data_IF_145498582383
#
_entry.id   IF_145498582383
#
_cell.length_a   1.000
_cell.length_b   1.000
_cell.length_c   1.000
_cell.angle_alpha   90.00
_cell.angle_beta   90.00
_cell.angle_gamma   90.00
#
_symmetry.space_group_name_H-M   'P 1'
#
loop_
_entity.id
_entity.type
_entity.pdbx_description
1 polymer ?
#
# COMPACT_ATOMS: atom_id res chain seq x y z
N UNK A 1 -5.57 -23.66 -1.11
CA UNK A 1 -6.26 -22.94 -1.95
C UNK A 1 -6.96 -21.94 -1.29
N UNK A 2 -6.87 -20.42 -0.99
CA UNK A 2 -7.74 -19.73 -0.48
C UNK A 2 -9.26 -19.58 -1.06
N UNK A 3 -10.46 -19.65 0.24
CA UNK A 3 -11.96 -19.25 -1.14
C UNK A 3 -11.67 -18.72 -1.38
N UNK A 4 -10.77 -17.75 -1.66
CA UNK A 4 -11.54 -16.58 -2.78
C UNK A 4 -12.70 -15.26 -1.83
N UNK A 5 -12.35 -15.59 -0.67
CA UNK A 5 -13.60 -14.47 -0.07
C UNK A 5 -13.14 -13.19 0.32
N UNK A 6 -13.55 -12.09 0.55
CA UNK A 6 -13.05 -10.88 1.14
C UNK A 6 -13.59 -10.89 2.67
N UNK A 7 -13.40 -10.16 3.51
CA UNK A 7 -13.91 -9.83 5.17
C UNK A 7 -13.69 -8.65 5.17
N UNK A 8 -14.49 -8.27 6.30
CA UNK A 8 -14.74 -6.86 7.08
C UNK A 8 -14.44 -7.17 8.40
N UNK A 9 -12.90 -6.23 8.91
CA UNK A 9 -12.59 -6.37 10.26
C UNK A 9 -13.25 -5.24 10.72
N UNK A 10 -14.42 -5.31 11.75
CA UNK A 10 -15.17 -4.33 12.47
C UNK A 10 -14.86 -4.38 13.84
N UNK A 11 -13.74 -4.41 14.59
CA UNK A 11 -13.13 -4.83 15.65
C UNK A 11 -13.29 -2.90 16.47
N UNK A 12 -13.76 -2.91 17.58
CA UNK A 12 -13.42 -1.66 18.73
C UNK A 12 -12.19 -0.90 17.83
N UNK A 13 -11.85 0.84 18.01
CA UNK A 13 -11.18 1.62 17.83
C UNK A 13 -9.77 1.51 18.92
N UNK A 14 -8.82 1.41 18.50
CA UNK A 14 -7.41 1.28 19.07
C UNK A 14 -7.31 -0.21 19.80
N UNK A 15 -7.49 -1.59 18.91
CA UNK A 15 -7.49 -2.90 18.53
C UNK A 15 -6.66 -3.49 17.96
N UNK A 16 -5.49 -2.61 17.28
CA UNK A 16 -4.61 -2.72 16.66
C UNK A 16 -4.85 -3.18 14.91
N UNK A 17 -5.33 -2.48 14.55
CA UNK A 17 -6.24 -3.02 12.66
C UNK A 17 -5.20 -2.76 11.65
N UNK A 18 -4.16 -1.86 12.24
CA UNK A 18 -3.19 -1.49 11.54
C UNK A 18 -2.08 -2.54 11.37
N UNK A 19 -2.00 -2.97 13.00
CA UNK A 19 -0.53 -3.89 13.08
C UNK A 19 -1.07 -5.65 12.40
N UNK A 20 -2.74 -5.74 12.28
CA UNK A 20 -3.29 -7.01 12.01
C UNK A 20 -3.35 -6.94 10.44
N UNK A 21 -3.52 -5.89 9.42
CA UNK A 21 -3.58 -5.73 8.11
C UNK A 21 -2.05 -5.84 8.03
N UNK A 22 -0.63 -5.06 8.39
CA UNK A 22 0.48 -5.03 8.51
C UNK A 22 1.44 -6.72 8.49
N UNK A 23 0.39 -7.36 9.96
CA UNK A 23 0.91 -9.24 9.65
C UNK A 23 0.50 -9.48 8.51
N UNK A 24 -0.65 -9.22 8.42
CA UNK A 24 -1.26 -10.48 6.93
C UNK A 24 -0.19 -9.96 5.42
N UNK A 25 0.32 -8.86 5.68
CA UNK A 25 0.75 -7.82 4.34
C UNK A 25 2.68 -8.97 4.50
N UNK A 26 2.73 -9.10 5.53
CA UNK A 26 4.07 -10.07 5.74
C UNK A 26 4.16 -11.11 5.41
N UNK A 27 2.93 -12.13 5.61
CA UNK A 27 2.89 -12.84 5.22
C UNK A 27 2.83 -13.40 4.40
N UNK A 28 1.68 -13.11 3.37
CA UNK A 28 1.83 -12.28 1.36
C UNK A 28 2.96 -12.20 1.15
N UNK A 29 4.24 -11.60 1.96
CA UNK A 29 5.68 -11.51 1.19
C UNK A 29 5.90 -12.83 1.16
N UNK A 30 6.23 -13.25 2.87
CA UNK A 30 6.72 -14.41 2.51
C UNK A 30 6.22 -15.53 1.95
N UNK A 31 5.02 -15.54 1.72
CA UNK A 31 4.34 -16.50 0.46
C UNK A 31 5.05 -15.95 -1.32
N UNK A 32 5.69 -15.15 -1.20
CA UNK A 32 6.04 -14.22 -2.76
C UNK A 32 4.58 -13.88 -3.29
N UNK A 33 3.54 -13.97 -2.66
CA UNK A 33 2.45 -12.91 -3.64
C UNK A 33 2.78 -12.07 -4.29
N UNK A 34 3.52 -10.63 -3.42
CA UNK A 34 3.86 -9.60 -4.84
C UNK A 34 4.24 -9.43 -5.67
N UNK A 35 5.07 -10.61 -5.74
CA UNK A 35 5.94 -11.17 -6.96
C UNK A 35 5.10 -11.94 -8.26
N UNK A 36 4.03 -12.15 -7.65
CA UNK A 36 3.44 -13.27 -8.72
C UNK A 36 1.83 -12.57 -9.16
N UNK A 37 1.18 -11.94 -7.82
CA UNK A 37 0.11 -11.25 -7.88
C UNK A 37 0.29 -9.51 -8.09
N UNK A 38 1.30 -9.06 -7.96
CA UNK A 38 1.51 -7.49 -8.05
C UNK A 38 1.00 -7.13 -5.94
N UNK A 39 1.66 -5.92 -6.28
CA UNK A 39 1.57 -5.32 -4.58
C UNK A 39 0.05 -5.00 -4.05
N UNK A 40 -0.12 -4.82 -3.08
CA UNK A 40 -1.03 -4.11 -2.60
C UNK A 40 -1.37 -3.06 -2.73
N UNK A 41 -2.98 -2.69 -2.88
CA UNK A 41 -3.03 -1.26 -2.86
C UNK A 41 -3.81 -1.06 -1.84
N UNK A 42 -2.78 -0.10 -0.50
CA UNK A 42 -3.53 0.11 0.73
C UNK A 42 -4.09 1.98 0.28
N UNK A 43 -5.96 2.09 0.54
CA UNK A 43 -6.68 3.35 0.97
C UNK A 43 -6.76 3.57 1.77
N UNK A 44 -6.44 4.60 2.26
CA UNK A 44 -6.77 5.24 3.37
C UNK A 44 -7.48 6.96 3.53
N UNK A 45 -8.09 7.22 4.60
CA UNK A 45 -8.01 8.74 4.39
C UNK A 45 -6.59 9.89 4.76
N UNK A 46 -6.58 10.62 4.19
CA UNK A 46 -5.07 11.74 4.18
C UNK A 46 -4.93 12.04 5.52
N UNK A 47 -5.16 11.67 6.49
CA UNK A 47 -4.86 12.08 7.56
C UNK A 47 -4.10 11.27 8.32
N UNK A 48 -4.33 9.84 7.80
CA UNK A 48 -3.80 8.46 7.88
C UNK A 48 -2.46 7.97 7.16
N UNK A 49 -1.82 8.69 6.23
CA UNK A 49 -0.95 8.18 5.71
C UNK A 49 0.28 8.13 6.35
N UNK A 50 0.54 9.46 7.12
CA UNK A 50 1.61 9.28 7.71
C UNK A 50 2.01 8.66 9.11
N UNK A 51 0.67 8.06 9.35
CA UNK A 51 0.51 6.69 10.48
C UNK A 51 0.87 5.78 9.69
N UNK A 52 -0.05 4.88 8.73
CA UNK A 52 0.51 4.02 8.29
C UNK A 52 2.08 3.93 7.75
N UNK A 53 2.67 4.70 7.41
CA UNK A 53 3.99 4.72 6.88
C UNK A 53 4.68 4.46 8.21
N UNK A 54 4.73 5.50 9.40
CA UNK A 54 5.24 5.23 10.31
C UNK A 54 5.29 3.75 10.96
N UNK A 55 4.19 3.28 11.02
CA UNK A 55 3.49 1.72 11.65
C UNK A 55 4.01 0.89 10.69
N UNK A 56 4.21 0.99 9.07
CA UNK A 56 4.71 -0.03 8.29
C UNK A 56 6.38 0.21 8.69
N UNK A 57 7.20 1.17 8.61
CA UNK A 57 8.45 1.07 9.40
C UNK A 57 8.81 1.05 10.21
N UNK A 58 8.06 1.16 11.73
CA UNK A 58 7.99 0.56 12.93
C UNK A 58 8.07 -1.43 12.63
N UNK A 59 7.15 -1.86 12.51
CA UNK A 59 6.16 -3.22 12.43
C UNK A 59 6.61 -4.13 11.27
N UNK A 60 6.44 -3.76 10.19
CA UNK A 60 7.00 -4.26 9.26
C UNK A 60 7.74 -3.51 8.08
N UNK A 61 9.27 -3.35 8.59
CA UNK A 61 10.22 -2.62 7.97
C UNK A 61 10.69 -3.13 6.67
N UNK A 62 10.99 -4.76 6.55
CA UNK A 62 10.59 -5.26 5.30
C UNK A 62 9.97 -5.17 4.50
N UNK A 63 8.69 -4.32 4.27
CA UNK A 63 7.74 -4.35 3.40
C UNK A 63 8.18 -3.04 2.64
N UNK A 64 8.23 -3.00 1.37
CA UNK A 64 8.62 -1.81 0.43
C UNK A 64 7.24 -1.20 0.07
N UNK A 65 7.00 0.07 0.98
CA UNK A 65 6.28 0.89 0.82
C UNK A 65 6.34 2.11 -0.27
N UNK A 66 5.33 2.41 -1.10
CA UNK A 66 5.52 3.52 -2.21
C UNK A 66 4.22 4.40 -2.00
N UNK A 67 4.20 5.68 -1.11
CA UNK A 67 3.31 6.33 -1.21
C UNK A 67 2.77 7.22 -2.42
N UNK A 68 1.60 6.87 -3.12
CA UNK A 68 1.07 7.51 -4.10
C UNK A 68 -0.09 8.83 -3.90
N UNK A 69 0.46 10.17 -3.40
CA UNK A 69 -0.14 10.92 -3.05
C UNK A 69 0.50 12.16 -3.05
N UNK A 70 -0.33 13.35 -3.40
CA UNK A 70 0.35 14.94 -3.68
C UNK A 70 0.88 15.15 -4.63
N UNK A 71 1.19 16.42 -5.06
CA UNK A 71 1.44 16.69 -6.25
C UNK A 71 2.92 16.17 -6.87
N UNK A 72 3.84 15.25 -5.98
CA UNK A 72 5.18 14.52 -6.52
C UNK A 72 4.96 13.23 -6.95
N UNK A 73 3.85 12.96 -7.03
CA UNK A 73 3.22 11.63 -7.42
C UNK A 73 3.36 11.13 -8.83
N UNK A 74 3.47 12.33 -9.93
CA UNK A 74 4.19 11.89 -11.19
C UNK A 74 4.93 12.37 -11.85
N UNK A 75 6.30 12.76 -10.81
CA UNK A 75 7.79 13.40 -10.98
C UNK A 75 8.28 12.46 -10.32
N UNK A 76 9.63 11.92 -10.94
CA UNK A 76 10.39 11.19 -10.08
C UNK A 76 11.20 11.89 -9.31
N UNK A 77 10.83 12.98 -8.26
CA UNK A 77 11.09 13.68 -7.35
C UNK A 77 11.03 12.78 -6.01
N UNK A 78 12.19 11.96 -5.85
CA UNK A 78 12.81 11.50 -4.22
C UNK A 78 12.03 12.17 -2.98
N UNK A 79 10.80 11.93 -2.20
CA UNK A 79 10.48 12.73 -0.82
C UNK A 79 10.99 11.47 -0.28
N UNK A 80 11.74 11.72 1.25
CA UNK A 80 12.26 11.28 2.27
C UNK A 80 11.36 9.70 2.17
N UNK A 81 11.70 8.45 2.00
CA UNK A 81 10.89 7.47 2.19
C UNK A 81 11.01 6.13 1.00
N UNK A 82 11.56 6.42 -0.25
CA UNK A 82 11.77 5.24 -0.98
C UNK A 82 11.55 5.79 -2.89
N UNK A 83 12.07 5.46 -3.65
CA UNK A 83 12.00 5.50 -5.18
C UNK A 83 10.54 6.46 -5.60
N UNK A 84 10.70 7.57 -5.86
CA UNK A 84 9.89 8.25 -6.58
C UNK A 84 9.97 7.58 -8.59
N UNK A 85 8.69 7.34 -8.98
CA UNK A 85 8.96 6.72 -9.88
C UNK A 85 7.07 6.63 -10.34
N UNK A 86 7.24 6.48 -12.13
CA UNK A 86 5.61 6.70 -12.42
C UNK A 86 5.00 5.04 -11.37
N UNK A 87 3.35 4.87 -11.19
CA UNK A 87 2.55 4.59 -10.63
C UNK A 87 2.89 3.08 -10.85
N UNK A 88 3.43 3.11 -12.70
CA UNK A 88 3.87 1.58 -13.30
C UNK A 88 5.11 1.16 -12.73
N UNK A 89 6.13 2.25 -12.32
CA UNK A 89 7.51 1.50 -12.12
C UNK A 89 7.15 1.40 -10.09
N UNK A 90 6.37 1.94 -9.87
CA UNK A 90 5.88 1.57 -7.74
C UNK A 90 5.49 -0.14 -8.13
N UNK A 91 4.52 -0.32 -8.97
CA UNK A 91 3.87 -1.61 -8.99
C UNK A 91 4.99 -2.98 -9.55
N UNK A 92 5.84 -1.94 -9.53
CA UNK A 92 6.76 -3.39 -9.65
C UNK A 92 8.17 -3.49 -8.75
N UNK A 93 8.04 -2.70 -7.70
CA UNK A 93 9.38 -2.65 -6.96
C UNK A 93 8.54 -2.34 -5.70
N UNK A 94 7.62 -2.18 -5.25
CA UNK A 94 7.34 -1.86 -4.10
C UNK A 94 6.18 -3.20 -3.41
N UNK A 95 5.99 -3.39 -2.25
CA UNK A 95 4.93 -4.87 -1.87
C UNK A 95 3.64 -3.74 -1.82
N UNK A 96 3.35 -2.41 -1.17
CA UNK A 96 2.47 -1.75 -1.21
C UNK A 96 2.15 -0.36 -1.77
N UNK A 97 1.59 -0.58 -2.24
CA UNK A 97 0.94 1.25 -2.81
C UNK A 97 0.31 1.59 -1.74
N UNK A 98 -0.01 2.87 -1.12
CA UNK A 98 -0.58 3.51 -0.36
C UNK A 98 -1.09 4.71 -0.83
N UNK A 99 -2.10 5.04 -0.76
CA UNK A 99 -2.89 6.04 -1.33
C UNK A 99 -3.99 6.58 -0.92
N UNK A 100 -4.72 7.63 -0.97
CA UNK A 100 -5.91 8.26 -0.75
C UNK A 100 -7.00 7.74 -1.12
N UNK A 101 -8.31 7.67 -0.81
CA UNK A 101 -9.82 7.94 -1.78
C UNK A 101 -9.85 9.15 -2.86
N UNK A 102 -9.79 10.58 -2.44
CA UNK A 102 -9.26 11.31 -3.44
C UNK A 102 -8.35 11.17 -4.30
N UNK A 103 -6.94 10.82 -4.43
CA UNK A 103 -6.04 10.54 -5.41
C UNK A 103 -6.33 9.17 -6.26
N UNK A 104 -6.98 8.12 -5.18
CA UNK A 104 -7.77 6.91 -6.02
C UNK A 104 -8.17 7.27 -7.07
N UNK A 105 -9.53 8.24 -6.98
CA UNK A 105 -10.79 8.54 -7.78
C UNK A 105 -10.18 9.85 -8.91
N UNK A 106 -9.20 10.13 -8.75
CA UNK A 106 -8.71 10.91 -9.91
C UNK A 106 -7.55 10.42 -10.79
N UNK A 107 -6.68 9.30 -10.50
CA UNK A 107 -6.12 8.65 -10.61
C UNK A 107 -6.71 7.35 -11.18
N UNK A 108 -7.78 6.87 -11.00
CA UNK A 108 -8.51 5.67 -10.85
C UNK A 108 -8.04 5.09 -12.69
N UNK A 109 -7.74 6.09 -13.76
CA UNK A 109 -7.83 5.55 -14.82
C UNK A 109 -6.10 4.74 -14.92
N UNK A 110 -5.44 5.20 -14.16
CA UNK A 110 -3.72 4.83 -14.08
C UNK A 110 -3.71 3.32 -13.43
N UNK A 111 -4.46 3.46 -12.17
CA UNK A 111 -4.54 2.22 -11.06
C UNK A 111 -5.46 1.08 -11.90
N UNK A 112 -6.15 1.26 -12.33
CA UNK A 112 -7.23 -0.07 -13.15
C UNK A 112 -5.99 -0.95 -14.37
N UNK A 113 -4.90 0.05 -14.93
CA UNK A 113 -4.20 -0.82 -15.73
C UNK A 113 -3.35 -1.63 -15.15
N UNK A 114 -3.26 -1.68 -13.43
CA UNK A 114 -2.10 -2.44 -12.89
C UNK A 114 -2.75 -4.08 -12.67
N UNK A 115 -2.63 -5.33 -12.31
CA UNK A 115 -2.78 -6.00 -11.21
C UNK A 115 -2.40 -5.39 -9.85
N UNK A 116 -3.55 -5.91 -8.93
CA UNK A 116 -3.10 -5.81 -7.27
C UNK A 116 -3.63 -6.91 -6.98
#
# INVERSE_FOLDING_TARGET
AGRGLGCVLADDMGLGKTIQALSLLLFLQEGGHFQTAGPALLVVPASLLHNWQREAHRFAPSLTLHTHHGAGRGSGKAGQGGAAGSLSAACRRADIVLTTYATLRTDLAAVRRHKW
#
